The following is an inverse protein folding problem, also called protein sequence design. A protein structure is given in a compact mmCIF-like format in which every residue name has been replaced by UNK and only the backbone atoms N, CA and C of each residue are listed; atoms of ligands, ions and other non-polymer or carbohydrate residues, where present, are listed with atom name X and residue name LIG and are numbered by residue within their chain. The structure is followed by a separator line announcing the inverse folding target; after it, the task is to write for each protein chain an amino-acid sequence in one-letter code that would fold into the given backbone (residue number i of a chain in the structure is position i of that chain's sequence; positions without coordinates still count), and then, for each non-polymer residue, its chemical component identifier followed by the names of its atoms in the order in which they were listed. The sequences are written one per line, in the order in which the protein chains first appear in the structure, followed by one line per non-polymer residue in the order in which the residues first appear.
data_IF_165805115242
#
_entry.id   IF_165805115242
#
_cell.length_a   1.000
_cell.length_b   1.000
_cell.length_c   1.000
_cell.angle_alpha   90.00
_cell.angle_beta   90.00
_cell.angle_gamma   90.00
#
_symmetry.space_group_name_H-M   'P 1'
#
loop_
_entity.id
_entity.type
_entity.pdbx_description
1 polymer ?
#
# COMPACT_ATOMS: atom_id res chain seq x y z
N UNK A 1 47.48 -15.76 26.45
CA UNK A 1 47.23 -13.95 26.88
C UNK A 1 47.44 -13.63 25.18
N UNK A 2 46.69 -14.11 24.40
CA UNK A 2 47.01 -13.30 23.11
C UNK A 2 45.61 -13.60 21.65
N UNK A 3 44.59 -12.94 22.67
CA UNK A 3 43.06 -12.71 21.89
C UNK A 3 41.91 -11.95 22.41
N UNK A 4 42.83 -11.29 22.53
CA UNK A 4 41.78 -9.88 22.66
C UNK A 4 41.78 -8.50 22.16
N UNK A 5 43.06 -9.37 20.90
CA UNK A 5 43.32 -7.50 20.16
C UNK A 5 42.68 -7.09 18.86
N UNK A 6 41.47 -8.15 18.32
CA UNK A 6 41.20 -7.68 16.78
C UNK A 6 39.61 -7.92 17.19
N UNK A 7 38.97 -6.97 18.45
CA UNK A 7 37.72 -6.23 18.48
C UNK A 7 37.71 -4.84 18.48
N UNK A 8 38.41 -3.97 18.57
CA UNK A 8 38.04 -2.89 18.55
C UNK A 8 38.18 -2.08 17.53
N UNK A 9 38.54 -2.49 16.27
CA UNK A 9 38.54 -1.43 14.60
C UNK A 9 37.42 -1.74 14.06
N UNK A 10 35.78 -2.68 14.23
CA UNK A 10 35.13 -2.69 13.54
C UNK A 10 33.90 -1.67 13.77
N UNK A 11 34.32 -1.04 15.28
CA UNK A 11 32.99 0.07 15.67
C UNK A 11 33.32 1.25 15.03
N UNK A 12 34.38 1.36 14.61
CA UNK A 12 34.58 3.04 14.21
C UNK A 12 34.37 3.44 12.34
N UNK A 13 34.06 2.24 11.81
CA UNK A 13 33.75 2.14 10.31
C UNK A 13 32.05 2.69 10.09
N UNK A 14 31.45 2.27 11.00
CA UNK A 14 29.92 2.13 11.06
C UNK A 14 29.09 3.28 11.10
N UNK A 15 29.69 4.83 11.85
CA UNK A 15 29.40 6.00 12.45
C UNK A 15 29.15 6.71 11.24
N UNK A 16 30.60 6.16 9.85
CA UNK A 16 30.49 7.22 9.41
C UNK A 16 29.78 7.77 7.95
N UNK A 17 29.24 6.39 7.59
CA UNK A 17 27.95 6.24 6.39
C UNK A 17 26.75 6.61 6.97
N UNK A 18 26.28 6.85 7.72
CA UNK A 18 24.57 7.58 8.08
C UNK A 18 24.91 9.14 7.93
N UNK A 19 26.13 9.98 8.29
CA UNK A 19 25.96 11.13 8.26
C UNK A 19 26.25 11.82 6.83
N UNK A 20 26.03 11.22 5.48
CA UNK A 20 26.25 11.11 4.50
C UNK A 20 25.41 11.30 3.93
N UNK A 21 24.28 10.74 4.37
CA UNK A 21 22.54 10.07 3.46
C UNK A 21 21.52 11.39 3.56
N UNK A 22 22.01 12.20 4.56
CA UNK A 22 20.94 13.56 4.81
C UNK A 22 21.06 14.85 3.89
N UNK A 23 22.77 15.06 3.64
CA UNK A 23 23.40 16.41 2.70
C UNK A 23 22.97 16.20 1.18
N UNK A 24 22.27 15.14 1.02
CA UNK A 24 21.65 15.07 -0.16
C UNK A 24 20.16 14.79 -0.82
N UNK A 25 19.03 14.89 0.47
CA UNK A 25 17.74 15.28 0.16
C UNK A 25 17.48 16.86 0.28
N UNK A 26 18.19 17.75 1.18
CA UNK A 26 18.08 19.17 0.91
C UNK A 26 17.75 19.99 -0.26
N UNK A 27 18.16 19.39 -1.38
CA UNK A 27 18.27 20.26 -2.80
C UNK A 27 16.44 20.08 -3.06
N UNK A 28 15.55 19.15 -2.90
CA UNK A 28 14.54 18.89 -3.70
C UNK A 28 13.38 19.18 -3.69
N UNK A 29 13.58 19.91 -2.70
CA UNK A 29 11.61 20.73 -1.83
C UNK A 29 12.22 22.54 -1.75
N UNK A 30 12.89 22.91 -2.43
CA UNK A 30 13.29 24.59 -2.14
C UNK A 30 12.73 25.00 -3.97
N UNK A 31 11.94 24.25 -4.73
CA UNK A 31 11.61 24.82 -6.08
C UNK A 31 10.16 24.67 -5.95
N UNK A 32 9.01 25.50 -5.28
CA UNK A 32 7.64 25.73 -5.61
C UNK A 32 7.52 27.46 -5.26
N UNK A 33 8.31 28.20 -6.24
CA UNK A 33 7.59 29.78 -6.49
C UNK A 33 7.37 30.25 -8.01
N UNK A 34 6.01 30.52 -8.05
CA UNK A 34 5.40 31.26 -8.50
C UNK A 34 5.54 31.07 -10.44
N UNK A 35 4.33 30.45 -10.79
CA UNK A 35 3.78 31.00 -12.20
C UNK A 35 2.91 31.12 -12.03
N UNK A 36 3.31 32.99 -12.50
CA UNK A 36 2.56 34.20 -12.23
C UNK A 36 2.12 33.77 -13.90
N UNK A 37 0.51 34.80 -13.71
CA UNK A 37 -0.37 33.91 -15.38
C UNK A 37 -0.40 35.45 -16.03
N UNK A 38 0.39 35.55 -16.84
CA UNK A 38 0.05 36.90 -18.07
C UNK A 38 -1.04 37.09 -18.64
N UNK A 39 -1.97 37.23 -19.08
CA UNK A 39 -3.42 37.44 -20.00
C UNK A 39 -2.99 38.51 -21.12
N UNK A 40 -2.69 38.73 -22.04
CA UNK A 40 -2.80 39.49 -22.89
C UNK A 40 -3.66 39.64 -24.17
N UNK A 41 -4.78 39.87 -24.63
CA UNK A 41 -5.39 39.66 -25.35
C UNK A 41 -5.72 41.36 -26.38
N UNK A 42 -5.59 41.20 -27.81
CA UNK A 42 -5.30 42.41 -28.94
C UNK A 42 -6.32 41.81 -29.63
N UNK A 43 -7.42 42.40 -29.90
CA UNK A 43 -8.21 42.68 -30.87
C UNK A 43 -8.24 43.57 -32.20
N UNK A 44 -8.25 43.78 -33.37
CA UNK A 44 -8.00 44.52 -34.03
C UNK A 44 -8.98 44.67 -35.22
N UNK A 45 -10.09 45.65 -35.52
CA UNK A 45 -11.20 45.84 -36.04
C UNK A 45 -10.98 46.80 -37.50
N UNK A 46 -11.45 46.51 -38.82
CA UNK A 46 -10.80 46.95 -39.90
C UNK A 46 -12.45 47.40 -40.75
N UNK A 47 -12.73 48.61 -40.75
CA UNK A 47 -13.73 49.41 -41.47
C UNK A 47 -13.71 49.35 -43.40
N UNK A 48 -14.85 49.01 -43.87
CA UNK A 48 -14.59 49.23 -45.17
C UNK A 48 -15.74 50.38 -45.95
N UNK A 49 -15.25 50.95 -46.68
CA UNK A 49 -16.40 52.44 -47.19
C UNK A 49 -16.82 51.56 -48.63
N UNK A 50 -18.22 52.38 -48.74
CA UNK A 50 -18.68 51.56 -50.21
C UNK A 50 -18.96 52.58 -51.18
N UNK A 51 -18.33 52.75 -52.32
CA UNK A 51 -18.99 53.67 -53.84
C UNK A 51 -19.64 53.32 -54.58
N UNK A 52 -20.65 53.88 -55.52
CA UNK A 52 -22.34 53.88 -56.05
C UNK A 52 -21.47 53.08 -57.65
N UNK A 53 -22.28 52.48 -57.97
CA UNK A 53 -21.97 51.94 -59.53
C UNK A 53 -23.12 52.42 -60.53
N UNK A 54 -22.60 52.69 -61.83
CA UNK A 54 -23.66 53.03 -62.56
C UNK A 54 -24.68 52.60 -63.70
N UNK A 55 -25.24 52.53 -64.87
CA UNK A 55 -26.20 52.35 -65.32
C UNK A 55 -25.96 51.15 -66.16
N UNK A 56 -24.88 50.77 -66.83
CA UNK A 56 -24.54 49.49 -67.84
C UNK A 56 -24.55 48.14 -67.00
N UNK A 57 -24.75 48.03 -65.92
CA UNK A 57 -24.97 46.91 -65.31
C UNK A 57 -26.74 46.06 -65.77
N UNK A 58 -27.37 47.02 -65.60
CA UNK A 58 -28.83 46.71 -65.81
C UNK A 58 -29.48 46.18 -66.40
N UNK A 59 -28.60 45.77 -67.59
CA UNK A 59 -28.95 45.43 -69.21
C UNK A 59 -28.52 43.42 -68.94
N UNK A 60 -28.05 43.69 -68.22
CA UNK A 60 -27.39 41.43 -67.74
C UNK A 60 -28.44 41.34 -66.97
N UNK A 61 -28.85 41.71 -66.22
CA UNK A 61 -29.12 41.31 -65.08
C UNK A 61 -31.02 41.22 -65.46
N UNK A 62 -31.35 41.88 -66.21
CA UNK A 62 -32.44 41.43 -67.20
C UNK A 62 -32.84 40.37 -68.16
N UNK A 63 -31.85 39.65 -68.41
CA UNK A 63 -31.83 38.67 -69.21
C UNK A 63 -31.80 37.60 -68.86
N UNK A 64 -30.64 37.58 -67.52
CA UNK A 64 -30.94 36.56 -66.15
C UNK A 64 -32.48 36.32 -66.03
N UNK A 65 -32.71 37.35 -65.25
CA UNK A 65 -34.38 37.24 -65.22
C UNK A 65 -35.77 36.27 -66.19
N UNK A 66 -34.73 36.88 -67.65
CA UNK A 66 -35.94 36.10 -68.58
C UNK A 66 -36.04 34.56 -68.31
N UNK A 67 -34.80 34.39 -68.29
CA UNK A 67 -34.34 32.22 -68.02
C UNK A 67 -35.13 31.67 -66.96
N UNK A 68 -34.72 32.75 -65.98
CA UNK A 68 -35.36 32.02 -64.40
C UNK A 68 -36.95 32.20 -64.92
N UNK A 69 -37.66 33.28 -65.03
CA UNK A 69 -39.14 32.99 -65.41
C UNK A 69 -39.60 31.93 -66.14
N UNK A 70 -38.91 31.94 -66.91
CA UNK A 70 -39.04 30.97 -68.22
C UNK A 70 -39.57 29.37 -67.57
N UNK A 71 -38.53 29.29 -66.58
CA UNK A 71 -37.86 27.75 -66.29
C UNK A 71 -38.90 27.33 -65.07
N UNK A 72 -39.57 28.64 -64.39
CA UNK A 72 -40.44 28.90 -63.31
C UNK A 72 -41.92 27.58 -63.71
N UNK A 73 -42.40 28.25 -64.76
CA UNK A 73 -43.72 28.30 -65.93
C UNK A 73 -43.57 26.69 -66.43
N UNK A 74 -42.48 26.49 -66.52
CA UNK A 74 -42.00 25.11 -67.28
C UNK A 74 -41.92 23.90 -65.85
N UNK A 75 -41.75 24.42 -64.46
CA UNK A 75 -41.86 23.32 -63.73
C UNK A 75 -43.54 22.82 -62.95
N UNK A 76 -44.52 24.08 -63.23
CA UNK A 76 -46.03 24.30 -62.39
C UNK A 76 -46.23 23.39 -63.55
N UNK A 77 -46.03 23.37 -65.18
CA UNK A 77 -46.53 22.38 -65.90
C UNK A 77 -46.45 20.76 -65.53
N UNK A 78 -45.20 20.46 -65.15
CA UNK A 78 -44.52 19.39 -64.70
C UNK A 78 -45.40 18.79 -63.42
N UNK A 79 -45.83 19.69 -62.70
CA UNK A 79 -46.59 19.12 -61.09
C UNK A 79 -48.13 18.67 -61.52
N UNK A 80 -48.78 19.12 -62.56
CA UNK A 80 -49.92 18.68 -63.18
C UNK A 80 -50.20 17.37 -63.68
N UNK A 81 -48.80 16.74 -64.22
CA UNK A 81 -48.76 15.29 -65.03
C UNK A 81 -48.24 14.67 -64.07
N UNK A 82 -47.75 15.01 -63.31
CA UNK A 82 -46.94 13.26 -62.27
C UNK A 82 -47.00 13.71 -60.86
N UNK A 83 -47.63 13.49 -60.26
CA UNK A 83 -47.93 13.68 -58.69
C UNK A 83 -46.76 12.19 -58.26
N UNK A 84 -45.87 12.57 -58.14
CA UNK A 84 -44.38 11.84 -57.23
C UNK A 84 -44.03 12.77 -56.15
N UNK A 85 -43.82 12.57 -55.00
CA UNK A 85 -43.29 12.73 -53.79
C UNK A 85 -42.11 13.63 -54.01
N UNK A 86 -41.03 13.22 -55.15
CA UNK A 86 -39.72 13.28 -55.16
C UNK A 86 -39.76 14.68 -55.97
N UNK A 87 -40.70 15.32 -56.68
CA UNK A 87 -41.11 16.32 -57.37
C UNK A 87 -41.05 17.96 -56.11
N UNK A 88 -41.16 17.39 -55.12
CA UNK A 88 -41.81 18.82 -54.17
C UNK A 88 -40.29 18.73 -53.61
N UNK A 89 -39.50 17.97 -53.21
CA UNK A 89 -37.99 17.89 -52.99
C UNK A 89 -37.00 19.45 -54.44
N UNK A 90 -36.97 18.33 -55.01
CA UNK A 90 -36.58 19.10 -56.57
C UNK A 90 -36.87 20.67 -56.49
N UNK A 91 -38.39 20.89 -56.26
CA UNK A 91 -38.92 22.32 -56.50
C UNK A 91 -38.44 22.99 -54.98
N UNK A 92 -38.51 22.23 -53.78
CA UNK A 92 -37.62 23.20 -52.94
C UNK A 92 -36.39 23.38 -52.84
N UNK A 93 -35.72 22.75 -53.70
CA UNK A 93 -34.50 23.34 -53.95
C UNK A 93 -34.19 24.03 -54.68
N UNK A 94 -35.26 24.30 -55.39
CA UNK A 94 -35.06 25.75 -56.68
C UNK A 94 -35.66 27.04 -56.17
N UNK A 95 -36.78 26.67 -55.24
CA UNK A 95 -37.07 27.94 -54.28
C UNK A 95 -35.94 28.51 -53.67
N UNK A 96 -34.94 27.65 -53.15
CA UNK A 96 -34.27 27.65 -52.11
C UNK A 96 -33.24 28.29 -52.58
N UNK A 97 -32.63 28.08 -53.72
CA UNK A 97 -31.75 28.60 -54.57
C UNK A 97 -31.86 29.79 -55.23
N UNK A 98 -33.35 29.95 -55.59
CA UNK A 98 -33.54 31.34 -56.07
C UNK A 98 -33.60 32.92 -55.34
N UNK A 99 -33.71 32.54 -53.97
CA UNK A 99 -33.60 33.69 -52.63
C UNK A 99 -31.68 34.10 -52.65
N UNK A 100 -30.95 33.02 -52.75
CA UNK A 100 -29.80 33.34 -52.37
C UNK A 100 -29.68 33.86 -53.84
N UNK A 101 -29.74 34.08 -55.08
CA UNK A 101 -29.78 34.91 -56.26
C UNK A 101 -30.60 36.64 -56.05
N UNK A 102 -31.53 36.34 -55.19
CA UNK A 102 -32.26 38.13 -55.00
C UNK A 102 -31.37 38.67 -53.70
N UNK A 103 -30.60 38.46 -53.14
CA UNK A 103 -29.91 39.47 -52.36
C UNK A 103 -28.67 40.03 -52.60
N UNK A 104 -28.03 39.31 -53.90
CA UNK A 104 -26.81 40.17 -54.96
C UNK A 104 -27.01 40.92 -56.07
N UNK A 105 -27.42 42.08 -55.51
CA UNK A 105 -27.03 43.06 -56.32
C UNK A 105 -25.91 44.18 -56.04
N UNK A 106 -25.30 43.33 -55.68
CA UNK A 106 -23.70 43.98 -55.18
C UNK A 106 -22.97 42.84 -55.79
N UNK A 107 -22.65 43.39 -57.74
CA UNK A 107 -22.05 42.65 -58.58
C UNK A 107 -20.22 42.90 -58.37
N UNK A 108 -20.14 42.57 -57.40
CA UNK A 108 -18.51 42.19 -57.82
C UNK A 108 -18.21 40.95 -56.52
N UNK A 109 -18.77 40.00 -56.57
CA UNK A 109 -18.33 38.70 -55.93
C UNK A 109 -17.42 38.05 -56.47
N UNK A 110 -17.04 37.91 -57.64
CA UNK A 110 -15.83 37.21 -58.57
C UNK A 110 -14.45 38.04 -58.51
N UNK A 111 -13.94 39.24 -58.04
CA UNK A 111 -12.46 39.55 -58.17
C UNK A 111 -12.32 39.72 -57.08
N UNK A 112 -13.38 39.98 -55.75
CA UNK A 112 -12.57 39.49 -54.06
C UNK A 112 -13.10 38.12 -53.93
N UNK A 113 -13.95 37.32 -54.83
CA UNK A 113 -13.61 35.94 -54.15
C UNK A 113 -12.25 35.22 -55.24
N UNK A 114 -11.88 35.63 -55.65
CA UNK A 114 -10.21 35.18 -56.23
C UNK A 114 -9.39 35.42 -55.72
N UNK A 115 -9.70 36.73 -55.18
CA UNK A 115 -8.25 37.18 -54.35
C UNK A 115 -8.53 36.56 -52.87
N UNK A 116 -10.01 36.36 -52.32
CA UNK A 116 -9.96 35.61 -51.06
C UNK A 116 -9.56 33.98 -50.97
N UNK A 117 -10.27 33.11 -52.46
CA UNK A 117 -9.25 32.11 -52.43
C UNK A 117 -7.74 31.70 -52.50
N UNK A 118 -7.33 33.35 -53.16
CA UNK A 118 -5.79 33.00 -53.26
C UNK A 118 -5.00 33.42 -51.49
N UNK A 119 -6.02 34.25 -51.35
CA UNK A 119 -5.33 34.73 -49.69
C UNK A 119 -5.77 32.93 -48.42
N UNK A 120 -6.88 32.34 -48.67
CA UNK A 120 -7.10 31.09 -48.32
C UNK A 120 -6.13 30.35 -48.33
N UNK A 121 -5.53 30.04 -50.41
CA UNK A 121 -5.04 28.77 -50.54
C UNK A 121 -3.34 29.42 -49.84
N UNK A 122 -2.93 30.76 -49.76
CA UNK A 122 -1.93 31.20 -49.17
C UNK A 122 -1.83 30.79 -47.19
N UNK A 123 -3.09 30.98 -46.85
CA UNK A 123 -3.13 30.71 -45.36
C UNK A 123 -3.04 29.29 -45.43
N UNK A 124 -3.85 27.98 -45.99
CA UNK A 124 -3.63 26.95 -45.63
C UNK A 124 -2.55 26.11 -46.15
N UNK A 125 -1.58 27.10 -46.74
CA UNK A 125 -0.05 26.57 -47.34
C UNK A 125 0.68 26.81 -45.74
N UNK A 126 0.35 28.04 -45.58
CA UNK A 126 1.27 28.62 -44.35
C UNK A 126 0.69 27.06 -42.85
N UNK A 127 -0.51 27.06 -43.45
CA UNK A 127 -0.85 26.26 -41.69
C UNK A 127 -0.57 24.62 -42.11
N UNK A 128 -0.26 24.17 -43.20
CA UNK A 128 -0.13 23.15 -43.57
C UNK A 128 1.35 22.87 -43.34
N UNK A 129 2.34 24.48 -43.63
CA UNK A 129 3.74 23.86 -43.24
C UNK A 129 4.01 23.88 -41.76
N UNK A 130 2.68 25.03 -41.23
CA UNK A 130 3.27 25.06 -39.51
C UNK A 130 3.03 23.31 -38.80
N UNK A 131 1.54 23.02 -39.90
CA UNK A 131 1.36 21.44 -39.41
C UNK A 131 2.43 20.55 -39.39
N UNK A 132 3.49 20.45 -40.40
CA UNK A 132 4.99 19.89 -40.53
C UNK A 132 5.66 20.70 -39.93
N UNK A 133 5.89 21.57 -39.28
CA UNK A 133 6.77 22.10 -38.37
C UNK A 133 6.61 21.04 -37.06
N UNK A 134 5.31 21.31 -36.85
CA UNK A 134 5.04 20.89 -35.26
C UNK A 134 4.91 19.51 -35.40
N UNK A 135 4.76 18.86 -36.26
CA UNK A 135 4.78 17.16 -36.57
C UNK A 135 6.30 16.45 -36.60
N UNK A 136 7.20 17.67 -37.29
CA UNK A 136 8.78 17.38 -37.30
C UNK A 136 9.06 17.38 -35.62
N UNK A 137 9.47 18.56 -35.15
CA UNK A 137 9.29 18.79 -33.69
C UNK A 137 9.11 17.61 -32.25
N UNK A 138 7.72 17.16 -32.81
CA UNK A 138 6.66 15.96 -32.63
C UNK A 138 7.57 15.01 -32.05
N UNK A 139 8.56 14.71 -33.97
CA UNK A 139 9.12 13.45 -33.96
C UNK A 139 10.47 13.70 -33.23
N UNK A 140 11.03 14.70 -33.15
CA UNK A 140 12.32 14.98 -32.60
C UNK A 140 12.18 14.60 -31.17
N UNK A 141 10.76 15.48 -30.54
CA UNK A 141 10.63 14.90 -28.93
C UNK A 141 10.42 13.63 -28.72
N UNK A 142 10.00 12.54 -29.82
CA UNK A 142 9.57 11.61 -29.67
C UNK A 142 10.94 10.64 -29.11
N UNK A 143 11.76 10.74 -30.63
CA UNK A 143 13.14 10.32 -30.73
C UNK A 143 14.03 10.55 -29.35
N UNK A 144 14.31 11.91 -28.55
CA UNK A 144 14.65 12.50 -27.35
C UNK A 144 14.22 11.26 -26.83
N UNK A 145 13.27 10.96 -26.49
CA UNK A 145 12.53 10.19 -25.36
C UNK A 145 13.31 9.06 -25.29
N UNK A 146 12.90 8.52 -26.76
CA UNK A 146 13.10 6.76 -27.08
C UNK A 146 14.23 6.44 -25.70
N UNK A 147 15.62 7.11 -26.02
CA UNK A 147 16.53 6.73 -24.92
C UNK A 147 16.16 6.64 -23.56
N UNK A 148 15.30 7.43 -23.07
CA UNK A 148 15.58 7.50 -21.92
C UNK A 148 14.08 6.91 -21.20
N UNK A 149 13.14 6.18 -22.29
CA UNK A 149 12.70 4.76 -21.35
C UNK A 149 13.18 3.52 -21.78
N UNK A 150 14.08 3.69 -22.64
CA UNK A 150 14.93 2.37 -22.54
C UNK A 150 16.05 2.32 -21.49
N UNK A 151 16.89 3.48 -20.98
CA UNK A 151 17.40 3.72 -19.56
C UNK A 151 16.77 3.20 -18.87
N UNK A 152 15.42 3.78 -18.17
CA UNK A 152 14.44 3.40 -17.42
C UNK A 152 14.03 2.07 -17.45
N UNK A 153 14.04 1.67 -18.73
CA UNK A 153 13.76 0.20 -18.70
C UNK A 153 14.73 -0.92 -17.93
N UNK A 154 15.92 -0.74 -18.35
CA UNK A 154 17.19 -1.24 -17.91
C UNK A 154 17.11 -1.32 -16.64
N UNK A 155 16.57 0.20 -15.81
CA UNK A 155 17.15 0.13 -14.31
C UNK A 155 16.32 -0.65 -13.90
N UNK A 156 14.48 -0.74 -14.41
CA UNK A 156 14.12 -1.48 -13.86
C UNK A 156 13.65 -3.27 -13.63
N UNK A 157 14.54 -3.42 -14.80
CA UNK A 157 14.66 -4.82 -15.32
C UNK A 157 16.28 -4.82 -13.91
N UNK A 158 17.21 -4.43 -13.73
CA UNK A 158 18.26 -4.16 -12.92
C UNK A 158 17.50 -4.13 -11.77
N UNK A 159 16.18 -3.24 -11.31
CA UNK A 159 15.47 -3.47 -10.09
C UNK A 159 14.83 -4.63 -9.47
N UNK A 160 14.30 -5.13 -10.48
CA UNK A 160 13.79 -6.56 -10.34
C UNK A 160 14.57 -7.62 -10.52
N UNK A 161 15.41 -7.75 -10.93
CA UNK A 161 16.89 -8.42 -10.67
C UNK A 161 17.03 -8.93 -9.09
N UNK A 162 17.90 -8.02 -8.29
CA UNK A 162 17.61 -7.42 -7.18
C UNK A 162 16.96 -7.93 -6.19
N UNK A 163 15.60 -7.18 -6.71
CA UNK A 163 14.00 -7.70 -5.87
C UNK A 163 13.93 -9.46 -5.37
N UNK A 164 14.52 -9.91 -6.90
CA UNK A 164 14.46 -11.51 -6.69
C UNK A 164 15.72 -12.00 -5.96
N UNK A 165 16.46 -11.64 -6.01
CA UNK A 165 17.67 -12.36 -5.55
C UNK A 165 17.57 -11.86 -3.91
N UNK A 166 17.06 -10.49 -3.58
CA UNK A 166 16.62 -10.33 -2.02
C UNK A 166 15.25 -11.21 -1.54
N UNK A 167 14.19 -11.29 -2.25
CA UNK A 167 13.18 -12.02 -1.71
C UNK A 167 13.46 -13.55 -1.30
N UNK A 168 14.52 -13.85 -2.05
CA UNK A 168 15.06 -15.26 -1.56
C UNK A 168 15.93 -15.16 -0.17
N UNK A 169 16.61 -14.25 0.41
CA UNK A 169 16.96 -13.90 1.74
C UNK A 169 16.02 -13.44 2.69
N UNK A 170 14.82 -12.84 2.21
CA UNK A 170 13.89 -12.72 3.20
C UNK A 170 13.40 -14.02 3.60
N UNK A 171 12.70 -14.94 2.16
CA UNK A 171 12.48 -16.33 2.40
C UNK A 171 12.79 -17.27 3.63
N UNK A 172 14.24 -17.29 3.57
CA UNK A 172 15.46 -18.09 3.95
C UNK A 172 15.64 -17.26 5.48
N UNK A 173 15.93 -16.14 5.79
CA UNK A 173 15.80 -15.30 6.60
C UNK A 173 14.33 -15.63 7.93
N UNK A 174 13.54 -15.59 7.33
CA UNK A 174 11.95 -16.42 7.80
C UNK A 174 11.90 -17.98 8.62
N UNK A 175 12.40 -18.65 7.43
CA UNK A 175 13.00 -20.11 8.11
C UNK A 175 13.78 -20.38 8.56
N UNK A 176 15.14 -19.15 9.05
CA UNK A 176 15.85 -19.65 9.56
C UNK A 176 15.43 -19.35 11.14
N UNK A 177 14.43 -18.28 11.06
CA UNK A 177 13.74 -17.68 12.07
C UNK A 177 13.04 -18.66 13.21
N UNK A 178 11.94 -18.95 12.31
CA UNK A 178 11.27 -19.97 12.58
C UNK A 178 11.96 -21.40 13.05
N UNK A 179 12.78 -22.07 12.55
CA UNK A 179 14.40 -22.79 12.87
C UNK A 179 14.24 -22.59 14.33
N UNK A 180 15.06 -21.35 14.34
CA UNK A 180 15.27 -20.86 16.12
C UNK A 180 14.46 -20.74 16.80
N UNK A 181 13.44 -20.40 16.24
CA UNK A 181 11.91 -20.76 17.37
C UNK A 181 11.62 -22.06 17.80
N UNK A 182 11.95 -23.54 17.30
CA UNK A 182 11.70 -24.73 17.53
C UNK A 182 12.88 -25.42 18.43
N UNK A 183 14.14 -25.19 17.95
CA UNK A 183 15.55 -24.83 18.41
C UNK A 183 15.09 -24.61 20.44
N UNK A 184 14.64 -23.33 20.56
CA UNK A 184 14.51 -22.35 21.57
C UNK A 184 13.48 -23.37 22.23
N UNK A 185 12.28 -23.76 22.06
CA UNK A 185 11.50 -24.53 22.43
C UNK A 185 12.03 -25.90 22.86
N UNK A 186 12.71 -27.02 22.22
CA UNK A 186 13.85 -27.85 22.41
C UNK A 186 14.63 -27.66 23.83
N UNK A 187 14.85 -26.79 23.43
CA UNK A 187 15.68 -26.11 24.97
C UNK A 187 15.09 -25.85 26.04
N UNK A 188 14.16 -25.14 25.87
CA UNK A 188 13.17 -24.77 27.01
C UNK A 188 12.71 -26.14 27.92
N UNK A 189 12.32 -27.16 26.91
CA UNK A 189 11.79 -28.53 27.55
C UNK A 189 12.95 -29.54 28.02
N UNK A 190 14.32 -29.42 27.31
CA UNK A 190 15.45 -29.85 28.22
C UNK A 190 15.48 -29.58 29.58
N UNK A 191 15.55 -27.96 29.38
CA UNK A 191 15.95 -27.42 30.45
C UNK A 191 14.75 -27.75 31.70
N UNK A 192 13.74 -27.77 31.38
CA UNK A 192 12.01 -28.18 32.34
C UNK A 192 12.63 -29.76 32.67
N UNK A 193 13.03 -30.82 31.84
CA UNK A 193 13.08 -32.42 31.95
C UNK A 193 14.36 -32.18 33.22
N UNK A 194 15.74 -31.33 32.46
CA UNK A 194 16.68 -31.51 33.72
C UNK A 194 16.22 -30.78 35.06
N UNK A 195 15.65 -29.73 34.99
CA UNK A 195 15.05 -29.37 36.61
C UNK A 195 13.78 -30.35 36.98
N UNK A 196 13.17 -30.71 36.46
CA UNK A 196 12.34 -31.89 37.16
C UNK A 196 13.31 -33.08 37.71
N UNK A 197 13.94 -33.90 36.48
CA UNK A 197 15.01 -35.15 37.48
C UNK A 197 16.01 -34.88 38.29
N UNK A 198 16.52 -33.21 38.81
CA UNK A 198 17.37 -32.18 39.84
C UNK A 198 16.44 -32.53 41.06
N UNK A 199 15.04 -32.23 40.72
CA UNK A 199 14.30 -32.41 41.87
C UNK A 199 13.83 -33.33 42.39
N UNK A 200 13.29 -34.55 41.52
CA UNK A 200 13.31 -35.77 41.74
C UNK A 200 14.59 -36.57 42.72
N UNK A 201 15.50 -36.30 41.86
CA UNK A 201 16.84 -36.82 42.77
C UNK A 201 17.59 -36.02 44.28
N UNK A 202 16.61 -34.63 44.08
CA UNK A 202 16.71 -34.44 45.63
C UNK A 202 15.71 -34.94 46.64
N UNK A 203 14.54 -35.44 45.69
CA UNK A 203 13.69 -35.84 47.05
C UNK A 203 14.25 -36.88 47.37
N UNK A 204 14.54 -37.91 45.97
CA UNK A 204 15.32 -39.20 46.58
C UNK A 204 16.12 -39.37 47.68
N UNK A 205 17.18 -38.27 47.37
CA UNK A 205 18.46 -38.11 48.39
C UNK A 205 17.70 -37.52 49.85
N UNK A 206 17.05 -37.07 49.75
CA UNK A 206 16.38 -36.63 51.11
C UNK A 206 15.59 -37.35 51.79
N UNK A 207 15.24 -38.78 51.71
CA UNK A 207 14.95 -40.45 52.12
C UNK A 207 16.00 -40.10 52.61
N UNK A 208 16.36 -40.43 53.65
CA UNK A 208 17.48 -41.45 54.25
C UNK A 208 16.89 -42.63 54.80
N UNK A 209 16.10 -42.66 55.52
CA UNK A 209 15.59 -44.27 56.22
C UNK A 209 15.10 -44.70 55.01
N UNK A 210 14.66 -44.47 53.89
CA UNK A 210 13.95 -45.22 52.49
C UNK A 210 12.75 -45.75 52.94
N UNK A 211 12.18 -45.15 53.73
CA UNK A 211 10.93 -45.39 54.09
C UNK A 211 9.72 -44.60 53.69
N UNK A 212 9.92 -44.16 52.36
CA UNK A 212 9.14 -43.33 51.25
C UNK A 212 7.97 -42.16 51.86
N UNK A 213 8.42 -41.72 53.05
CA UNK A 213 7.62 -40.97 54.14
C UNK A 213 8.75 -39.87 54.25
N UNK A 214 8.50 -38.68 54.03
CA UNK A 214 9.14 -37.74 54.30
C UNK A 214 9.14 -36.80 55.53
N UNK A 215 10.02 -36.95 56.58
CA UNK A 215 9.19 -35.83 57.76
C UNK A 215 9.13 -34.62 57.66
N UNK A 216 8.81 -34.37 58.95
CA UNK A 216 9.23 -32.74 58.59
C UNK A 216 10.40 -31.72 58.37
N UNK A 217 10.92 -32.68 59.19
CA UNK A 217 12.49 -32.34 59.28
C UNK A 217 12.99 -32.45 57.86
N UNK A 218 12.79 -33.54 57.19
CA UNK A 218 13.05 -33.72 55.94
C UNK A 218 12.74 -32.88 54.69
N UNK A 219 11.43 -32.79 55.07
CA UNK A 219 10.78 -31.68 53.96
C UNK A 219 11.13 -30.39 54.28
N UNK A 220 11.43 -29.49 55.87
CA UNK A 220 12.53 -28.63 55.23
C UNK A 220 13.72 -28.76 54.94
N UNK A 221 14.78 -29.44 54.80
CA UNK A 221 16.04 -29.71 54.10
C UNK A 221 15.51 -29.59 52.69
N UNK A 222 15.04 -30.51 52.58
CA UNK A 222 14.82 -30.93 51.13
C UNK A 222 14.01 -29.69 50.31
N UNK A 223 13.19 -28.64 51.02
CA UNK A 223 12.67 -27.33 50.26
C UNK A 223 13.74 -26.81 49.78
N UNK A 224 14.68 -26.48 51.44
CA UNK A 224 16.18 -25.46 51.02
C UNK A 224 16.69 -26.04 49.82
N UNK A 225 17.17 -27.64 49.33
CA UNK A 225 18.07 -27.80 48.69
C UNK A 225 17.29 -27.39 47.41
N UNK A 226 15.52 -27.77 46.88
CA UNK A 226 14.99 -27.15 46.01
C UNK A 226 15.29 -25.49 45.56
N UNK A 227 15.22 -24.95 46.53
CA UNK A 227 15.68 -23.44 46.16
C UNK A 227 16.77 -23.33 45.68
N UNK A 228 17.61 -23.57 46.34
CA UNK A 228 19.17 -23.22 45.81
C UNK A 228 19.40 -23.96 44.87
N UNK A 229 18.79 -25.09 44.15
CA UNK A 229 19.58 -25.45 42.70
C UNK A 229 18.26 -24.85 41.85
N UNK A 230 17.10 -24.69 42.12
CA UNK A 230 16.28 -23.82 41.18
C UNK A 230 16.65 -22.20 41.07
N UNK A 231 17.18 -21.37 41.96
CA UNK A 231 17.72 -20.58 41.80
C UNK A 231 18.93 -20.29 40.40
N UNK A 232 19.70 -21.48 40.70
CA UNK A 232 20.71 -21.56 39.83
C UNK A 232 19.98 -21.78 38.08
N UNK A 233 18.81 -21.75 38.20
CA UNK A 233 17.73 -22.35 36.74
C UNK A 233 17.20 -20.90 36.15
N UNK A 234 17.10 -19.81 37.43
CA UNK A 234 16.23 -18.54 37.54
C UNK A 234 14.55 -19.19 37.55
N UNK A 235 14.85 -20.21 38.12
CA UNK A 235 13.31 -20.49 38.35
C UNK A 235 12.35 -19.98 40.06
N UNK A 236 11.13 -19.36 39.99
CA UNK A 236 11.13 -18.82 41.19
C UNK A 236 9.78 -19.83 41.90
N UNK A 237 10.64 -20.63 43.04
CA UNK A 237 9.81 -21.15 44.14
C UNK A 237 8.87 -20.84 44.77
N UNK A 238 7.70 -20.91 44.80
CA UNK A 238 6.64 -20.51 46.08
C UNK A 238 7.01 -21.86 47.18
N UNK A 239 7.96 -22.13 48.38
CA UNK A 239 8.23 -23.06 49.14
C UNK A 239 7.00 -23.02 50.42
N UNK A 240 5.62 -21.90 50.58
CA UNK A 240 5.01 -22.03 51.38
C UNK A 240 4.03 -23.03 50.70
N UNK A 241 3.41 -22.87 49.61
CA UNK A 241 2.28 -23.84 48.69
C UNK A 241 3.03 -25.33 48.49
N UNK A 242 4.21 -25.26 48.33
CA UNK A 242 4.89 -26.62 48.45
C UNK A 242 4.78 -27.11 49.75
N UNK A 243 4.92 -26.59 50.73
CA UNK A 243 5.21 -27.09 51.84
C UNK A 243 3.61 -27.28 52.29
N UNK A 244 2.70 -26.83 52.03
CA UNK A 244 0.87 -27.14 52.64
C UNK A 244 0.50 -28.36 51.58
N UNK A 245 1.52 -28.47 50.33
CA UNK A 245 0.78 -29.88 49.40
C UNK A 245 1.56 -31.43 50.23
N UNK A 246 2.73 -30.96 51.05
CA UNK A 246 3.77 -31.70 51.69
C UNK A 246 3.01 -32.55 52.82
N UNK A 247 2.18 -31.09 53.40
CA UNK A 247 1.50 -31.60 54.73
C UNK A 247 0.70 -32.54 54.23
N UNK A 248 0.02 -32.15 53.46
CA UNK A 248 -1.40 -33.27 53.08
C UNK A 248 -1.05 -34.59 52.86
N UNK A 249 -0.02 -35.09 52.22
CA UNK A 249 0.56 -35.96 51.72
C UNK A 249 2.03 -36.25 51.45
N UNK A 250 2.53 -36.87 52.80
CA UNK A 250 3.86 -36.64 52.87
C UNK A 250 4.67 -38.16 52.25
N UNK A 251 3.88 -38.56 50.94
CA UNK A 251 4.54 -39.84 50.53
C UNK A 251 5.65 -39.33 48.94
N UNK A 252 6.66 -40.09 48.96
CA UNK A 252 7.64 -39.66 47.61
C UNK A 252 7.36 -39.72 46.83
N UNK A 253 6.61 -40.48 46.47
CA UNK A 253 5.69 -41.51 45.24
C UNK A 253 4.79 -40.45 44.70
N UNK A 254 3.77 -39.70 45.56
CA UNK A 254 2.94 -38.60 45.13
C UNK A 254 3.66 -37.69 44.67
N UNK A 255 4.61 -36.80 46.00
CA UNK A 255 5.72 -35.76 45.24
C UNK A 255 6.39 -35.97 43.78
N UNK A 256 6.55 -36.97 43.45
CA UNK A 256 7.40 -37.28 42.47
C UNK A 256 5.93 -37.15 40.86
N UNK A 257 4.68 -37.29 41.49
CA UNK A 257 3.48 -37.58 40.65
C UNK A 257 3.33 -36.04 40.17
N UNK A 258 3.36 -35.15 41.42
CA UNK A 258 2.94 -34.24 41.37
C UNK A 258 4.13 -32.93 40.47
N UNK A 259 5.68 -33.44 40.67
CA UNK A 259 6.80 -32.53 40.10
C UNK A 259 6.16 -33.22 38.79
N UNK A 260 5.86 -34.29 37.88
CA UNK A 260 5.87 -35.04 36.74
C UNK A 260 4.54 -33.86 36.13
N UNK A 261 3.54 -33.93 36.89
CA UNK A 261 2.75 -32.72 36.49
C UNK A 261 2.55 -31.43 35.82
N UNK A 262 3.94 -31.15 36.50
CA UNK A 262 4.66 -29.62 36.15
C UNK A 262 4.99 -29.71 34.81
N UNK A 263 5.69 -30.73 33.67
CA UNK A 263 6.04 -31.01 32.68
C UNK A 263 4.77 -31.08 31.72
N UNK A 264 3.96 -30.27 31.51
CA UNK A 264 3.57 -31.25 30.09
C UNK A 264 4.15 -31.53 28.92
N UNK A 265 4.21 -32.45 28.29
CA UNK A 265 4.99 -33.03 26.89
C UNK A 265 6.07 -34.00 27.82
N UNK A 266 6.03 -33.99 29.29
CA UNK A 266 6.09 -35.68 28.78
C UNK A 266 4.69 -36.50 29.33
N UNK A 267 4.49 -37.01 28.12
CA UNK A 267 3.71 -38.08 28.16
C UNK A 267 4.97 -38.89 27.53
N UNK A 268 4.99 -39.30 28.86
CA UNK A 268 5.29 -41.02 28.90
C UNK A 268 4.13 -41.52 28.36
N UNK A 269 4.41 -42.27 27.00
CA UNK A 269 3.23 -43.40 26.34
C UNK A 269 3.23 -44.18 27.59
N UNK A 270 2.24 -43.87 29.05
CA UNK A 270 1.96 -45.03 29.95
C UNK A 270 0.77 -45.45 29.37
N UNK A 271 1.22 -46.79 28.58
CA UNK A 271 -0.14 -47.29 27.77
C UNK A 271 -1.27 -47.71 28.64
N UNK A 272 -1.87 -47.18 28.06
CA UNK A 272 -3.91 -47.10 28.31
C UNK A 272 -4.16 -46.91 29.89
N UNK A 273 -4.90 -45.98 30.27
CA UNK A 273 -5.84 -45.59 31.55
C UNK A 273 -6.57 -46.63 31.38
N UNK A 274 -6.52 -47.88 32.13
CA UNK A 274 -7.80 -48.66 32.14
C UNK A 274 -9.10 -47.66 32.96
N UNK A 275 -10.36 -47.91 32.05
CA UNK A 275 -11.24 -46.91 32.51
C UNK A 275 -12.20 -47.40 33.94
N UNK A 276 -11.45 -46.55 34.82
CA UNK A 276 -11.96 -46.68 36.16
C UNK A 276 -12.72 -45.56 36.35
N UNK A 277 -13.38 -44.99 35.93
CA UNK A 277 -14.51 -43.83 36.21
C UNK A 277 -14.86 -43.69 37.86
N UNK A 278 -14.33 -43.10 38.74
CA UNK A 278 -14.08 -42.77 39.60
C UNK A 278 -13.95 -41.05 39.75
N UNK A 279 -14.48 -40.21 39.14
CA UNK A 279 -15.17 -38.76 39.81
C UNK A 279 -15.07 -38.47 41.01
N UNK A 280 -13.70 -37.56 41.53
CA UNK A 280 -14.12 -36.86 42.83
C UNK A 280 -13.00 -36.07 42.95
N UNK A 281 -12.93 -34.50 42.41
CA UNK A 281 -12.71 -33.23 43.10
C UNK A 281 -10.82 -32.83 42.54
N UNK A 282 -10.34 -33.37 41.66
CA UNK A 282 -8.26 -33.30 41.63
C UNK A 282 -8.27 -32.15 41.04
N UNK A 283 -9.41 -31.60 39.61
CA UNK A 283 -8.87 -30.88 39.11
C UNK A 283 -8.63 -29.26 39.97
N UNK A 284 -8.98 -28.99 41.26
CA UNK A 284 -8.48 -27.89 41.65
C UNK A 284 -7.44 -27.71 42.30
N UNK A 285 -7.02 -29.07 42.78
CA UNK A 285 -5.18 -28.82 43.44
C UNK A 285 -4.65 -29.00 41.97
N UNK A 286 -4.91 -28.89 40.83
CA UNK A 286 -3.47 -28.85 40.04
C UNK A 286 -3.63 -28.24 39.23
N UNK A 287 -4.21 -27.36 39.01
CA UNK A 287 -4.01 -25.79 38.94
C UNK A 287 -2.74 -25.05 39.94
N UNK A 288 -3.21 -25.10 41.40
CA UNK A 288 -2.32 -24.83 42.74
C UNK A 288 -0.76 -24.93 42.61
N UNK A 289 -0.38 -26.07 41.99
CA UNK A 289 0.76 -26.55 41.79
C UNK A 289 1.51 -25.72 40.51
N UNK A 290 1.12 -25.81 39.07
CA UNK A 290 1.20 -25.45 37.85
C UNK A 290 1.82 -23.60 38.60
N UNK A 291 1.06 -23.13 39.35
CA UNK A 291 1.65 -21.58 39.84
C UNK A 291 2.03 -21.40 40.96
N UNK A 292 3.11 -23.01 41.35
CA UNK A 292 3.92 -22.76 42.22
C UNK A 292 5.55 -22.53 41.61
N UNK A 293 5.40 -23.12 40.06
CA UNK A 293 6.52 -22.64 40.11
C UNK A 293 6.82 -22.11 38.57
N UNK A 294 7.28 -21.05 38.64
CA UNK A 294 6.81 -19.54 37.94
C UNK A 294 8.56 -19.17 37.02
N UNK A 295 8.87 -19.27 35.75
CA UNK A 295 9.51 -18.87 35.18
C UNK A 295 10.13 -17.24 35.30
N UNK A 296 11.30 -16.58 35.88
CA UNK A 296 11.44 -15.46 36.15
C UNK A 296 11.51 -14.58 34.68
N UNK A 297 11.78 -15.05 33.76
CA UNK A 297 11.78 -14.56 32.49
C UNK A 297 9.99 -14.90 31.85
N UNK A 298 9.59 -15.58 32.07
CA UNK A 298 7.68 -15.67 31.55
C UNK A 298 7.27 -14.54 31.82
N UNK A 299 7.60 -12.89 31.94
CA UNK A 299 6.69 -11.97 31.66
C UNK A 299 5.68 -12.04 30.34
N UNK A 300 4.93 -12.44 30.77
CA UNK A 300 3.38 -12.79 30.26
C UNK A 300 3.15 -11.94 30.71
N UNK A 301 3.03 -10.53 29.50
CA UNK A 301 2.51 -9.15 29.71
C UNK A 301 0.73 -9.73 30.11
N UNK A 302 0.60 -9.50 32.08
CA UNK A 302 -0.74 -9.43 32.24
C UNK A 302 -1.30 -8.36 31.86
N UNK A 303 -2.67 -8.13 31.92
CA UNK A 303 -2.91 -7.26 31.11
C UNK A 303 -3.35 -6.01 31.98
N UNK A 304 -2.95 -5.66 32.92
CA UNK A 304 -2.59 -4.46 33.48
C UNK A 304 -1.40 -3.71 32.93
N UNK A 305 -1.68 -2.44 32.27
CA UNK A 305 -0.97 -1.73 31.42
C UNK A 305 0.14 -0.69 31.55
N UNK A 306 1.25 -1.09 31.28
CA UNK A 306 2.03 0.51 30.56
C UNK A 306 3.09 -0.09 29.55
N UNK A 307 3.17 0.13 28.52
CA UNK A 307 4.33 0.23 27.44
C UNK A 307 5.71 -0.31 27.32
N UNK A 308 5.37 -1.15 26.80
CA UNK A 308 6.29 -1.49 25.75
C UNK A 308 6.76 -0.48 25.62
N UNK A 309 8.51 -0.58 25.00
CA UNK A 309 8.89 -0.19 23.99
C UNK A 309 9.38 -0.68 22.60
N UNK A 310 8.48 -1.03 21.62
CA UNK A 310 8.27 -1.42 20.63
C UNK A 310 9.41 -0.84 19.35
N UNK A 311 10.59 -1.57 19.16
CA UNK A 311 11.54 -0.82 18.13
C UNK A 311 11.00 -1.63 16.73
N UNK A 312 10.44 -1.00 15.95
CA UNK A 312 10.48 -2.00 14.52
C UNK A 312 8.97 -2.88 14.06
N UNK A 313 7.87 -1.82 13.52
CA UNK A 313 7.55 -1.99 12.17
C UNK A 313 6.64 -0.76 11.76
N UNK A 314 6.88 -0.27 10.59
CA UNK A 314 6.43 0.81 9.80
C UNK A 314 5.13 0.85 9.67
N UNK A 315 4.40 1.71 10.49
CA UNK A 315 2.55 1.79 10.61
C UNK A 315 2.64 2.97 9.63
N UNK A 316 1.81 2.54 8.30
CA UNK A 316 1.19 3.38 7.25
C UNK A 316 0.40 4.57 7.81
N UNK A 317 0.14 5.63 7.38
CA UNK A 317 -0.63 6.19 7.75
C UNK A 317 -1.91 6.23 7.55
N UNK A 318 -3.01 5.94 8.28
CA UNK A 318 -4.45 6.11 7.43
C UNK A 318 -4.74 7.41 7.73
N UNK A 319 -5.25 8.45 6.57
CA UNK A 319 -5.61 9.51 6.75
C UNK A 319 -7.19 9.53 7.10
N UNK A 320 -7.59 10.04 8.51
CA UNK A 320 -9.42 10.08 8.86
C UNK A 320 -9.17 11.48 8.85
N UNK A 321 -9.96 11.85 8.09
CA UNK A 321 -10.33 13.36 8.41
C UNK A 321 -11.06 13.91 9.78
N UNK A 322 -10.91 14.86 10.81
CA UNK A 322 -11.39 15.09 11.34
C UNK A 322 -12.48 16.45 11.63
N UNK A 323 -13.90 16.14 11.57
CA UNK A 323 -15.04 16.90 11.26
C UNK A 323 -15.25 17.54 12.77
N UNK A 324 -14.38 19.21 12.72
CA UNK A 324 -14.77 19.81 13.70
C UNK A 324 -16.28 20.65 13.75
N UNK A 325 -16.22 19.83 15.08
CA UNK A 325 -17.90 20.52 15.62
C UNK A 325 -17.62 21.54 16.92
N UNK A 326 -17.78 22.94 16.13
CA UNK A 326 -17.33 23.83 16.79
C UNK A 326 -18.87 24.56 17.89
N UNK A 327 -19.02 24.21 19.33
CA UNK A 327 -19.82 24.59 19.74
C UNK A 327 -19.83 26.10 20.63
N UNK A 328 -20.06 27.11 19.84
CA UNK A 328 -19.96 28.12 20.90
C UNK A 328 -20.91 28.54 21.58
N UNK A 329 -20.53 28.63 22.81
CA UNK A 329 -21.81 29.25 23.83
C UNK A 329 -21.85 30.43 24.03
N UNK A 330 -22.99 31.25 23.38
CA UNK A 330 -23.46 32.82 23.89
C UNK A 330 -23.83 32.70 25.17
N UNK A 331 -23.53 33.69 26.06
CA UNK A 331 -24.18 34.12 27.23
C UNK A 331 -24.68 35.43 26.58
N UNK A 332 -25.92 35.87 26.83
CA UNK A 332 -26.72 37.16 27.25
C UNK A 332 -27.65 37.18 28.30
#
# INVERSE_FOLDING_TARGET
MASMAHGVAAAGARHKLNAAGEDFLEPLLANTKAFDSDDDSEESEESVEFEKQGPIAKLKTTAIYGILCAGVAVSVLAFVLAPQTLTFVAGAICVANTDITGLNNTSRPCQTFASALRSLNNKLRRDANRLSDEVDALSDEVDALKPEAERAKEVEENLNGITAAQNINVDRLVELVRENGVIIEAMKDNLRKRVVQDIIKIVIDSDKDNDMRISKVESKMMLLKIRIQLQEYGVDFDEAKFYKVLSVNPCVSRIISLIRKLVPNLEFESERPSDDESTVDEESDIQAVAEMFTWANDDTVTSDGSRRVSIMAPTRPSFSPKIGASSRKVRG
#
